data_IF_323999928333
#
_entry.id   IF_323999928333
#
_cell.length_a   1.000
_cell.length_b   1.000
_cell.length_c   1.000
_cell.angle_alpha   90.00
_cell.angle_beta   90.00
_cell.angle_gamma   90.00
#
_symmetry.space_group_name_H-M   'P 1'
#
loop_
_entity.id
_entity.type
_entity.pdbx_description
1 polymer ?
#
# COMPACT_ATOMS: atom_id res chain seq x y z
N UNK A 1 30.56 6.03 -16.90
CA UNK A 1 29.11 6.34 -17.08
C UNK A 1 29.37 6.08 -14.92
N UNK A 2 28.54 7.02 -14.27
CA UNK A 2 28.72 7.50 -13.00
C UNK A 2 27.54 6.97 -12.66
N UNK A 3 26.41 7.64 -13.31
CA UNK A 3 24.84 7.00 -12.92
C UNK A 3 24.31 6.48 -13.76
N UNK A 4 23.75 5.25 -14.11
CA UNK A 4 22.84 5.27 -15.24
C UNK A 4 21.69 5.40 -15.21
N UNK A 5 20.99 5.98 -16.55
CA UNK A 5 19.60 6.10 -16.46
C UNK A 5 18.37 5.30 -15.66
N UNK A 6 17.74 5.80 -15.13
CA UNK A 6 16.56 4.83 -14.19
C UNK A 6 17.32 5.07 -12.78
N UNK A 7 18.63 4.86 -12.22
CA UNK A 7 18.66 5.13 -11.32
C UNK A 7 18.31 6.12 -10.42
N UNK A 8 17.75 5.38 -9.26
CA UNK A 8 16.98 5.88 -7.87
C UNK A 8 18.00 7.18 -7.41
N UNK A 9 17.99 8.39 -7.17
CA UNK A 9 19.12 9.42 -6.48
C UNK A 9 18.43 9.37 -4.95
N UNK A 10 19.45 9.15 -4.50
CA UNK A 10 20.00 9.02 -2.59
C UNK A 10 20.82 10.30 -3.02
N UNK A 11 20.50 10.52 -1.38
CA UNK A 11 21.86 12.39 -1.02
C UNK A 11 23.01 11.42 -1.27
N UNK A 12 23.34 10.62 -1.06
CA UNK A 12 24.97 9.92 -1.88
C UNK A 12 25.27 10.07 -3.05
N UNK A 13 24.28 10.02 -3.93
CA UNK A 13 24.49 9.47 -5.51
C UNK A 13 24.25 11.46 -6.05
N UNK A 14 23.42 11.80 -5.34
CA UNK A 14 23.71 13.39 -5.19
C UNK A 14 25.31 14.16 -5.22
N UNK A 15 25.32 13.61 -4.22
CA UNK A 15 27.42 13.92 -3.53
C UNK A 15 27.71 13.79 -4.49
N UNK A 16 27.66 12.43 -5.11
CA UNK A 16 28.76 11.79 -6.73
C UNK A 16 28.68 12.65 -7.82
N UNK A 17 27.43 13.48 -8.20
CA UNK A 17 26.98 13.84 -9.19
C UNK A 17 27.72 15.15 -9.02
N UNK A 18 27.57 16.07 -8.35
CA UNK A 18 27.98 16.92 -7.60
C UNK A 18 29.81 16.89 -7.86
N UNK A 19 30.44 16.39 -7.07
CA UNK A 19 31.43 15.74 -7.15
C UNK A 19 32.26 15.86 -8.40
N UNK A 20 31.44 15.50 -9.44
CA UNK A 20 32.21 15.21 -10.77
C UNK A 20 31.61 16.09 -11.56
N UNK A 21 31.14 17.56 -10.94
CA UNK A 21 30.95 19.24 -11.81
C UNK A 21 29.14 18.88 -12.30
N UNK A 22 28.52 18.23 -12.09
CA UNK A 22 27.13 18.18 -12.52
C UNK A 22 26.02 18.99 -11.63
N UNK A 23 25.85 20.51 -11.82
CA UNK A 23 25.35 21.19 -11.10
C UNK A 23 23.43 20.43 -10.99
N UNK A 24 23.31 20.31 -12.11
CA UNK A 24 21.51 19.81 -12.20
C UNK A 24 21.54 18.22 -13.03
N UNK A 25 20.51 17.82 -12.78
CA UNK A 25 20.29 16.36 -13.05
C UNK A 25 19.03 16.10 -13.65
N UNK A 26 18.78 15.71 -15.12
CA UNK A 26 17.01 15.56 -15.80
C UNK A 26 16.97 14.33 -14.85
N UNK A 27 15.49 14.00 -13.96
CA UNK A 27 15.11 13.22 -12.85
C UNK A 27 13.54 13.32 -13.54
N UNK A 28 12.99 12.18 -13.28
CA UNK A 28 11.57 12.16 -13.12
C UNK A 28 11.36 12.30 -11.55
N UNK A 29 10.49 13.30 -11.66
CA UNK A 29 9.12 13.25 -10.51
C UNK A 29 9.01 12.01 -9.77
N UNK A 30 8.57 11.79 -8.78
CA UNK A 30 7.45 10.87 -7.79
C UNK A 30 6.52 10.87 -8.62
N UNK A 31 5.72 9.73 -9.51
CA UNK A 31 3.99 9.89 -9.96
C UNK A 31 3.27 10.59 -8.90
N UNK A 32 2.11 11.04 -9.14
CA UNK A 32 1.59 11.76 -8.35
C UNK A 32 0.37 10.57 -8.22
N UNK A 33 -0.49 10.36 -6.84
CA UNK A 33 -1.12 9.98 -6.82
C UNK A 33 -2.48 10.30 -6.39
N UNK A 34 -3.79 10.63 -6.45
CA UNK A 34 -4.96 10.71 -5.67
C UNK A 34 -5.68 9.88 -4.93
N UNK A 35 -6.07 10.63 -4.06
CA UNK A 35 -6.81 9.41 -2.65
C UNK A 35 -7.73 10.15 -2.42
N UNK A 36 -8.84 9.07 -2.65
CA UNK A 36 -10.01 8.64 -2.59
C UNK A 36 -10.46 7.85 -1.36
N UNK A 37 -11.31 8.61 -0.04
CA UNK A 37 -11.65 8.25 1.21
C UNK A 37 -13.41 7.83 1.61
N UNK A 38 -13.34 6.61 0.89
CA UNK A 38 -14.87 5.93 1.14
C UNK A 38 -15.65 5.56 2.35
N UNK A 39 -16.45 6.05 2.71
CA UNK A 39 -17.07 5.38 4.27
C UNK A 39 -17.84 6.26 5.13
N UNK A 40 -19.02 6.46 5.18
CA UNK A 40 -20.18 7.24 5.39
C UNK A 40 -19.40 7.47 7.39
N UNK A 41 -19.52 6.45 7.68
CA UNK A 41 -19.11 5.94 8.60
C UNK A 41 -18.13 6.47 9.40
N UNK A 42 -16.63 6.79 8.72
CA UNK A 42 -15.51 7.35 8.95
C UNK A 42 -15.44 8.64 9.93
N UNK A 43 -14.85 9.45 10.88
CA UNK A 43 -15.00 10.46 10.93
C UNK A 43 -13.65 10.92 11.13
N UNK A 44 -13.15 12.23 10.95
CA UNK A 44 -11.82 12.95 10.58
C UNK A 44 -10.95 13.59 11.93
N UNK A 45 -12.10 13.85 12.91
CA UNK A 45 -11.54 14.20 14.31
C UNK A 45 -12.89 13.91 14.88
N UNK A 46 -12.00 14.37 16.73
CA UNK A 46 -12.99 13.54 17.69
C UNK A 46 -13.11 12.57 17.62
N UNK A 47 -13.53 11.76 19.07
CA UNK A 47 -14.19 10.65 19.16
C UNK A 47 -15.12 10.59 18.62
N UNK A 48 -15.30 9.31 17.96
CA UNK A 48 -16.61 8.85 17.37
C UNK A 48 -18.02 8.26 17.93
N UNK A 49 -18.89 8.51 17.22
CA UNK A 49 -20.11 8.72 18.11
C UNK A 49 -20.61 6.73 18.52
N UNK A 50 -21.56 6.02 18.46
CA UNK A 50 -21.93 4.97 18.42
C UNK A 50 -22.21 4.71 16.69
N UNK A 51 -21.59 3.64 16.05
CA UNK A 51 -21.87 3.55 14.49
C UNK A 51 -21.01 3.98 13.90
N UNK A 52 -19.95 4.99 14.39
CA UNK A 52 -19.05 5.69 13.48
C UNK A 52 -17.64 5.37 14.16
N UNK A 53 -16.93 5.54 13.35
CA UNK A 53 -15.08 4.93 13.56
C UNK A 53 -14.47 5.52 13.42
N UNK A 54 -13.26 5.92 14.00
CA UNK A 54 -12.29 7.63 13.81
C UNK A 54 -11.47 6.39 12.29
N UNK A 55 -11.06 7.83 11.46
CA UNK A 55 -10.24 7.43 10.25
C UNK A 55 -8.98 6.91 10.96
N UNK A 56 -8.39 6.31 10.34
CA UNK A 56 -7.12 5.76 11.24
C UNK A 56 -5.84 5.60 10.12
N UNK A 57 -6.67 5.50 8.96
CA UNK A 57 -5.63 5.92 7.43
C UNK A 57 -5.39 6.94 7.10
N UNK A 58 -6.85 7.64 6.53
CA UNK A 58 -6.25 9.08 6.00
C UNK A 58 -4.65 9.56 6.39
N UNK A 59 -5.03 10.18 7.76
CA UNK A 59 -3.96 10.58 8.05
C UNK A 59 -2.14 10.40 7.70
N UNK A 60 -2.56 8.92 8.29
CA UNK A 60 -0.93 8.14 7.51
C UNK A 60 -0.64 8.20 5.88
N UNK A 61 -1.57 7.94 5.29
CA UNK A 61 -1.80 7.93 3.27
C UNK A 61 -1.15 8.65 3.14
N UNK A 62 -0.71 9.94 3.16
CA UNK A 62 0.48 10.86 2.40
C UNK A 62 1.58 10.51 2.20
N UNK A 63 2.01 10.32 3.84
CA UNK A 63 3.44 9.66 4.17
C UNK A 63 4.02 8.03 3.96
N UNK A 64 2.71 6.98 3.66
CA UNK A 64 3.05 5.97 3.39
C UNK A 64 3.25 5.80 1.87
N UNK A 65 2.24 6.58 1.26
CA UNK A 65 2.74 6.86 -0.44
C UNK A 65 4.07 7.36 -0.69
N UNK A 66 3.93 8.55 -0.15
CA UNK A 66 5.74 9.28 -0.08
C UNK A 66 6.66 7.90 -0.18
N UNK A 67 6.42 7.22 0.97
CA UNK A 67 7.73 6.06 1.49
C UNK A 67 7.66 5.21 0.19
N UNK A 68 6.55 5.25 -0.44
CA UNK A 68 6.04 3.91 -1.19
C UNK A 68 7.19 4.99 -3.13
N UNK A 69 7.62 5.80 -2.52
CA UNK A 69 8.11 6.60 -4.15
C UNK A 69 6.61 7.19 -5.08
N UNK A 70 5.76 7.40 -4.05
CA UNK A 70 4.53 8.17 -4.79
C UNK A 70 4.54 9.81 -3.76
N UNK A 71 3.99 10.84 -4.87
CA UNK A 71 3.61 12.17 -4.27
C UNK A 71 2.25 12.28 -4.31
N UNK A 72 0.95 12.07 -3.03
CA UNK A 72 -0.11 12.21 -3.13
C UNK A 72 -0.08 13.43 -1.91
N UNK A 73 -1.30 14.16 -2.10
CA UNK A 73 -2.21 14.98 -1.53
C UNK A 73 -2.87 14.63 -0.40
N UNK A 74 -3.59 16.04 0.35
CA UNK A 74 -4.64 15.09 1.08
C UNK A 74 -6.17 14.60 0.16
N UNK A 75 -6.71 13.07 1.39
CA UNK A 75 -7.50 12.44 0.23
C UNK A 75 -8.60 13.69 0.32
N UNK A 76 -9.30 13.17 -0.68
CA UNK A 76 -10.93 13.59 -1.41
C UNK A 76 -12.02 12.79 -0.45
N UNK A 77 -12.36 13.55 0.52
CA UNK A 77 -13.84 12.09 1.14
C UNK A 77 -14.89 12.19 -0.12
N UNK A 78 -15.38 11.62 -0.08
CA UNK A 78 -16.95 10.80 -0.98
C UNK A 78 -17.77 10.58 -0.22
N UNK A 79 -19.11 10.41 -0.69
CA UNK A 79 -20.04 9.96 0.42
C UNK A 79 -20.12 7.98 -0.22
N UNK A 80 -20.73 7.65 0.34
CA UNK A 80 -21.47 6.17 -0.23
C UNK A 80 -21.71 6.10 -0.89
N UNK A 81 -21.91 6.42 -2.25
CA UNK A 81 -22.63 6.47 -3.33
C UNK A 81 -22.08 6.19 -4.96
N UNK A 82 -22.99 5.81 -5.43
CA UNK A 82 -21.78 4.81 -6.16
C UNK A 82 -21.69 6.12 -7.67
N UNK A 83 -22.81 7.01 -7.52
CA UNK A 83 -22.64 8.42 -8.86
C UNK A 83 -21.25 8.78 -8.23
N UNK A 84 -21.40 9.72 -6.99
CA UNK A 84 -20.03 10.43 -6.23
C UNK A 84 -18.74 9.46 -6.01
N UNK A 85 -18.64 8.16 -6.11
CA UNK A 85 -17.52 7.43 -6.49
C UNK A 85 -16.97 7.29 -7.78
N UNK A 86 -17.77 6.84 -8.66
CA UNK A 86 -17.46 6.82 -10.13
C UNK A 86 -17.17 8.56 -11.02
N UNK A 87 -17.67 9.29 -10.23
CA UNK A 87 -17.62 11.22 -10.65
C UNK A 87 -16.06 11.54 -9.93
N UNK A 88 -15.64 10.83 -8.95
CA UNK A 88 -14.37 11.43 -7.87
C UNK A 88 -13.24 10.16 -8.97
N UNK A 89 -13.73 9.30 -8.79
CA UNK A 89 -12.39 8.43 -9.98
C UNK A 89 -12.22 8.88 -11.06
N UNK A 90 -13.50 9.34 -11.72
CA UNK A 90 -13.46 10.37 -12.87
C UNK A 90 -12.59 11.65 -13.28
N UNK A 91 -13.12 12.17 -12.08
CA UNK A 91 -11.96 13.67 -12.48
C UNK A 91 -11.13 13.45 -11.36
N UNK A 92 -10.40 12.53 -10.75
CA UNK A 92 -9.17 12.26 -10.66
C UNK A 92 -8.18 12.80 -11.80
N UNK A 93 -7.05 13.63 -11.37
CA UNK A 93 -5.82 13.92 -12.60
C UNK A 93 -4.56 12.59 -12.69
N UNK A 94 -4.06 12.77 -11.26
CA UNK A 94 -3.20 11.22 -11.18
C UNK A 94 -3.06 9.87 -11.76
N UNK A 95 -1.82 9.57 -12.32
CA UNK A 95 -1.81 8.50 -12.85
C UNK A 95 -2.31 7.07 -12.09
N UNK A 96 -2.24 7.29 -10.89
CA UNK A 96 -2.38 6.40 -9.72
C UNK A 96 -3.79 7.08 -9.06
N UNK A 97 -4.90 6.38 -8.64
CA UNK A 97 -5.99 6.77 -7.89
C UNK A 97 -5.90 5.62 -6.75
N UNK A 98 -6.03 6.01 -5.68
CA UNK A 98 -6.21 4.88 -4.70
C UNK A 98 -7.53 5.47 -3.74
N UNK A 99 -8.09 4.21 -3.69
CA UNK A 99 -9.15 4.27 -2.84
C UNK A 99 -9.83 3.76 -1.57
N UNK A 100 -9.75 3.89 -0.58
CA UNK A 100 -10.19 3.54 0.81
C UNK A 100 -11.78 2.92 1.13
N UNK A 101 -11.84 1.95 1.49
CA UNK A 101 -13.15 1.59 1.46
C UNK A 101 -13.97 0.95 0.28
N UNK A 102 -15.14 0.59 0.41
CA UNK A 102 -16.02 0.41 -0.47
C UNK A 102 -15.45 -0.74 -1.11
N UNK A 103 -14.31 -1.86 -1.10
CA UNK A 103 -14.12 -2.45 -1.71
C UNK A 103 -14.34 -3.80 -1.57
N UNK A 104 -15.39 -4.55 -0.23
CA UNK A 104 -16.19 -5.62 0.08
C UNK A 104 -17.38 -5.58 -1.15
N UNK A 105 -17.44 -7.30 -1.36
CA UNK A 105 -18.81 -7.88 -1.60
C UNK A 105 -20.08 -7.20 -0.98
N UNK A 106 -20.13 -6.16 -0.10
CA UNK A 106 -20.93 -5.59 0.81
C UNK A 106 -21.88 -4.42 -0.14
N UNK A 107 -23.57 -4.34 0.57
CA UNK A 107 -24.02 -3.50 -0.43
C UNK A 107 -24.06 -1.89 -0.19
N UNK A 108 -22.59 -1.55 0.53
CA UNK A 108 -22.34 -0.69 0.38
C UNK A 108 -20.81 -0.46 -0.38
N UNK A 109 -20.62 -1.23 -1.11
CA UNK A 109 -19.66 -1.46 -2.38
C UNK A 109 -19.66 -0.37 -3.41
N UNK A 110 -19.51 0.26 -3.63
CA UNK A 110 -19.80 1.12 -5.13
C UNK A 110 -18.57 1.41 -5.65
N UNK A 111 -17.13 1.03 -5.42
CA UNK A 111 -16.18 1.40 -6.45
C UNK A 111 -15.90 0.23 -7.44
N UNK A 112 -16.82 -1.42 -7.03
CA UNK A 112 -16.99 -2.13 -8.16
C UNK A 112 -17.78 -1.71 -9.35
N UNK A 113 -18.90 -1.08 -8.88
CA UNK A 113 -19.47 -0.48 -9.69
C UNK A 113 -19.32 0.79 -10.51
N UNK A 114 -18.59 1.63 -9.87
CA UNK A 114 -18.43 2.85 -10.68
C UNK A 114 -16.97 2.12 -11.38
N UNK A 115 -16.12 1.50 -10.97
CA UNK A 115 -15.10 1.09 -11.80
C UNK A 115 -15.57 0.51 -13.23
N UNK A 116 -16.69 -0.44 -13.01
CA UNK A 116 -17.62 -1.12 -14.26
C UNK A 116 -18.25 0.44 -15.28
N UNK A 117 -18.93 1.30 -14.69
CA UNK A 117 -19.54 2.20 -15.61
C UNK A 117 -18.36 3.12 -16.34
N UNK A 118 -17.09 3.14 -15.23
CA UNK A 118 -15.99 3.66 -16.14
C UNK A 118 -15.19 2.89 -17.38
N UNK A 119 -15.77 1.71 -17.74
CA UNK A 119 -15.28 0.58 -18.19
C UNK A 119 -13.78 0.03 -17.83
N UNK A 120 -13.51 0.10 -16.62
CA UNK A 120 -12.22 -0.18 -15.93
C UNK A 120 -11.76 -1.79 -16.31
N UNK A 121 -11.11 -2.01 -16.99
CA UNK A 121 -10.43 -3.45 -16.75
C UNK A 121 -9.99 -3.92 -15.45
N UNK A 122 -10.46 -4.83 -14.54
CA UNK A 122 -9.73 -5.44 -13.23
C UNK A 122 -8.10 -6.36 -13.57
N UNK A 123 -7.16 -5.72 -13.28
CA UNK A 123 -6.03 -6.23 -13.38
C UNK A 123 -5.93 -7.33 -12.31
N UNK A 124 -6.42 -7.35 -10.80
CA UNK A 124 -6.58 -7.73 -10.03
C UNK A 124 -7.58 -8.16 -9.49
N UNK A 125 -8.51 -8.77 -8.83
CA UNK A 125 -9.77 -8.96 -8.76
C UNK A 125 -10.06 -9.76 -7.53
N UNK A 126 -9.56 -8.92 -5.95
CA UNK A 126 -8.87 -9.99 -4.99
C UNK A 126 -7.42 -10.98 -4.91
N UNK A 127 -6.82 -10.92 -3.59
CA UNK A 127 -5.92 -11.90 -3.70
C UNK A 127 -6.19 -13.06 -2.51
N UNK A 128 -5.19 -13.87 -2.82
CA UNK A 128 -5.18 -14.56 -1.77
C UNK A 128 -4.54 -14.54 -0.58
N UNK A 129 -4.61 -13.39 0.03
CA UNK A 129 -3.70 -12.84 1.10
C UNK A 129 -4.78 -12.38 2.32
N UNK A 130 -3.93 -12.38 3.40
CA UNK A 130 -4.13 -12.13 4.74
C UNK A 130 -3.63 -11.47 5.83
N UNK A 131 -3.67 -10.25 6.23
CA UNK A 131 -4.90 -9.26 5.43
C UNK A 131 -5.17 -9.26 3.96
N UNK A 132 -6.09 -8.36 4.30
CA UNK A 132 -6.12 -7.71 2.44
C UNK A 132 -6.87 -8.39 1.22
N UNK A 133 -7.23 -9.61 1.25
CA UNK A 133 -8.25 -9.97 0.22
C UNK A 133 -8.88 -9.45 -0.76
N UNK A 134 -9.65 -8.36 0.12
CA UNK A 134 -10.57 -7.56 -1.14
C UNK A 134 -9.51 -6.43 -2.04
N UNK A 135 -8.76 -6.43 -1.70
CA UNK A 135 -8.00 -5.67 -2.62
C UNK A 135 -8.29 -5.78 -3.76
N UNK A 136 -8.40 -4.52 -4.90
CA UNK A 136 -8.65 -4.51 -6.68
C UNK A 136 -7.53 -3.94 -6.89
N UNK A 137 -7.14 -4.35 -8.13
CA UNK A 137 -6.22 -2.98 -9.06
C UNK A 137 -7.16 -2.97 -10.65
N UNK A 138 -7.61 -1.67 -10.76
CA UNK A 138 -8.00 -1.48 -11.91
C UNK A 138 -7.01 -0.78 -12.90
N UNK A 139 -7.45 -0.94 -14.48
CA UNK A 139 -6.86 0.01 -15.55
C UNK A 139 -8.31 0.78 -15.96
N UNK A 140 -8.15 1.91 -16.07
CA UNK A 140 -9.00 2.63 -16.77
C UNK A 140 -8.87 3.05 -17.92
N UNK A 141 -9.74 3.48 -19.27
CA UNK A 141 -9.76 3.30 -20.32
C UNK A 141 -8.69 4.37 -20.93
N UNK A 142 -8.25 5.52 -20.13
CA UNK A 142 -7.45 6.34 -20.38
C UNK A 142 -6.10 5.77 -20.03
N UNK A 143 -5.37 4.59 -19.34
CA UNK A 143 -4.26 4.19 -18.95
C UNK A 143 -4.02 4.74 -17.02
N UNK A 144 -4.73 5.26 -16.76
CA UNK A 144 -4.76 5.49 -14.99
C UNK A 144 -4.76 4.33 -14.34
N UNK A 145 -4.21 3.76 -13.41
CA UNK A 145 -4.82 2.89 -12.49
C UNK A 145 -5.35 3.26 -11.17
N UNK A 146 -6.02 2.18 -11.02
CA UNK A 146 -7.41 2.43 -9.83
C UNK A 146 -6.57 1.07 -8.31
N UNK A 147 -6.08 1.93 -7.67
CA UNK A 147 -5.66 0.87 -6.61
C UNK A 147 -6.96 0.89 -5.61
N UNK A 148 -7.81 -0.26 -5.22
CA UNK A 148 -8.73 -0.44 -4.48
C UNK A 148 -8.69 -0.89 -2.90
N UNK A 149 -8.16 0.18 -1.52
CA UNK A 149 -7.88 -0.81 -0.66
C UNK A 149 -8.95 -0.83 0.12
N UNK A 150 -9.03 -2.47 1.10
CA UNK A 150 -10.19 -2.38 2.36
C UNK A 150 -10.48 -1.32 3.18
N UNK A 151 -11.49 -1.07 3.87
CA UNK A 151 -11.97 -0.66 4.70
C UNK A 151 -11.47 -0.69 5.86
N UNK A 152 -10.86 -1.73 6.35
CA UNK A 152 -9.83 -2.30 7.76
C UNK A 152 -8.36 -1.60 7.33
N UNK A 153 -8.16 -1.02 8.25
CA UNK A 153 -6.71 -0.12 8.80
C UNK A 153 -5.51 -1.14 8.67
N UNK A 154 -5.79 -1.97 8.86
CA UNK A 154 -4.50 -2.95 8.73
C UNK A 154 -4.30 -3.66 7.35
N UNK A 155 -5.21 -3.99 7.07
CA UNK A 155 -5.79 -4.43 5.35
C UNK A 155 -5.08 -3.43 4.35
N UNK A 156 -5.58 -2.05 4.73
CA UNK A 156 -5.24 -1.05 4.05
C UNK A 156 -3.86 -1.06 3.92
N UNK A 157 -3.27 -1.03 5.10
CA UNK A 157 -1.77 -0.49 4.88
C UNK A 157 -1.23 -1.78 4.34
N UNK A 158 -1.60 -3.22 4.68
CA UNK A 158 -0.79 -3.93 4.14
C UNK A 158 -1.15 -4.37 2.21
N UNK A 159 -2.02 -3.91 2.32
CA UNK A 159 -2.04 -4.08 0.72
C UNK A 159 -1.48 -2.60 0.43
N UNK A 160 -1.79 -1.56 0.71
CA UNK A 160 -0.95 -0.37 0.62
C UNK A 160 0.57 -0.94 -0.18
N UNK A 161 1.51 -1.03 0.94
CA UNK A 161 2.94 -1.46 0.97
C UNK A 161 3.05 -2.71 0.09
N UNK A 162 2.19 -3.68 -0.25
CA UNK A 162 2.20 -4.64 -1.30
C UNK A 162 2.12 -4.29 -2.61
N UNK A 163 1.36 -2.92 -2.91
CA UNK A 163 0.78 -2.74 -4.23
C UNK A 163 1.79 -1.65 -4.72
N UNK A 164 1.45 -0.72 -3.87
CA UNK A 164 2.30 0.79 -4.54
C UNK A 164 3.70 1.00 -4.86
N UNK A 165 4.85 -0.04 -3.99
CA UNK A 165 5.53 0.23 -4.63
C UNK A 165 5.81 -0.34 -6.14
N UNK A 166 5.66 -1.56 -6.13
CA UNK A 166 5.58 -1.92 -7.55
C UNK A 166 5.00 -1.14 -8.39
N UNK A 167 3.95 -0.40 -8.49
CA UNK A 167 3.06 0.61 -9.04
C UNK A 167 4.25 1.48 -9.18
N UNK A 168 4.72 2.50 -8.19
CA UNK A 168 5.34 3.79 -8.35
C UNK A 168 6.44 3.31 -9.22
N UNK A 169 7.28 1.66 -9.07
CA UNK A 169 8.36 1.72 -9.98
C UNK A 169 8.04 1.56 -11.21
N UNK A 170 6.96 0.88 -12.17
CA UNK A 170 6.26 0.91 -13.19
C UNK A 170 6.40 2.20 -13.77
N UNK A 171 5.70 2.76 -12.86
CA UNK A 171 5.14 4.44 -13.43
C UNK A 171 6.42 5.44 -13.51
N UNK A 172 7.39 4.92 -13.05
CA UNK A 172 8.90 5.55 -13.23
C UNK A 172 9.36 5.27 -14.28
N UNK A 173 9.29 3.97 -14.86
CA UNK A 173 10.08 3.27 -15.76
C UNK A 173 11.45 2.17 -14.90
N UNK A 174 11.08 1.96 -13.63
CA UNK A 174 11.94 0.85 -13.37
C UNK A 174 11.76 -0.43 -13.26
N UNK A 175 12.46 -1.15 -13.12
CA UNK A 175 12.33 -2.56 -12.47
C UNK A 175 11.85 -2.91 -11.04
N UNK A 176 10.66 -3.78 -10.91
CA UNK A 176 10.53 -3.98 -9.57
C UNK A 176 11.72 -4.48 -8.87
N UNK A 177 12.09 -4.39 -7.53
CA UNK A 177 13.21 -5.10 -7.22
C UNK A 177 12.43 -6.33 -6.58
N UNK A 178 13.02 -7.38 -5.85
CA UNK A 178 12.36 -8.44 -5.32
C UNK A 178 12.61 -7.98 -3.65
N UNK A 179 11.49 -8.57 -2.98
CA UNK A 179 11.34 -8.00 -1.84
C UNK A 179 12.98 -8.68 -1.25
N UNK A 180 13.38 -8.07 -0.19
CA UNK A 180 14.60 -8.12 1.35
C UNK A 180 14.06 -9.93 1.68
N UNK A 181 15.30 -10.04 2.03
CA UNK A 181 15.25 -11.69 2.67
C UNK A 181 15.88 -11.05 4.25
N UNK A 182 14.88 -12.32 4.99
CA UNK A 182 15.30 -11.76 6.13
C UNK A 182 15.34 -13.18 7.04
N UNK A 183 15.93 -13.29 8.30
CA UNK A 183 15.51 -14.72 8.94
C UNK A 183 14.56 -14.78 9.79
N UNK A 184 13.83 -15.67 9.94
CA UNK A 184 12.92 -16.02 10.93
C UNK A 184 13.51 -16.14 12.21
N UNK A 185 13.17 -15.25 13.29
CA UNK A 185 13.41 -15.87 14.68
C UNK A 185 12.54 -16.53 15.15
N UNK A 186 11.12 -16.89 15.12
CA UNK A 186 10.37 -17.95 15.11
C UNK A 186 9.13 -18.35 14.24
N UNK A 187 8.78 -19.59 14.60
CA UNK A 187 8.05 -20.46 13.91
C UNK A 187 6.70 -19.36 13.13
N UNK A 188 6.55 -19.41 11.95
CA UNK A 188 5.39 -18.64 11.90
C UNK A 188 4.59 -19.43 10.75
N UNK A 189 3.09 -19.86 11.35
CA UNK A 189 2.21 -20.33 11.03
C UNK A 189 1.25 -20.42 10.31
N UNK A 190 1.71 -20.96 8.74
CA UNK A 190 0.98 -20.87 7.26
C UNK A 190 -0.33 -20.45 7.72
N UNK A 191 -1.15 -20.25 6.24
CA UNK A 191 -2.27 -19.14 5.89
C UNK A 191 -3.73 -20.78 5.34
N UNK A 192 -2.58 -21.89 5.46
CA UNK A 192 -3.35 -22.82 4.73
C UNK A 192 -3.57 -22.24 2.84
N UNK A 193 -4.85 -22.02 2.95
CA UNK A 193 -5.14 -21.63 1.23
C UNK A 193 -4.65 -20.10 0.79
N UNK A 194 -4.05 -19.62 1.73
CA UNK A 194 -3.75 -18.19 1.45
C UNK A 194 -2.12 -17.71 2.75
N UNK A 195 -1.47 -16.93 1.57
CA UNK A 195 -0.24 -16.38 2.27
C UNK A 195 -1.14 -15.30 3.24
N UNK A 196 -0.40 -15.52 4.34
CA UNK A 196 -0.10 -14.54 5.44
C UNK A 196 0.96 -13.81 5.17
N UNK A 197 -0.07 -12.33 5.61
CA UNK A 197 1.53 -11.30 6.05
C UNK A 197 1.06 -11.10 7.78
N UNK A 198 2.57 -11.34 8.47
CA UNK A 198 2.43 -11.02 9.84
C UNK A 198 3.67 -10.18 9.59
N UNK A 199 2.84 -9.02 10.97
CA UNK A 199 3.76 -7.86 11.72
C UNK A 199 5.30 -8.52 11.98
N UNK A 200 6.17 -8.36 12.55
CA UNK A 200 7.44 -8.78 12.70
C UNK A 200 8.37 -7.75 13.29
N UNK A 201 8.65 -7.50 14.08
CA UNK A 201 10.23 -7.27 14.97
C UNK A 201 11.22 -7.65 14.83
N UNK A 202 12.77 -7.10 14.70
CA UNK A 202 13.59 -6.97 14.43
C UNK A 202 14.10 -7.72 16.40
N UNK A 203 14.91 -9.13 16.24
CA UNK A 203 15.44 -8.82 17.32
C UNK A 203 16.50 -8.54 17.66
N UNK A 204 17.29 -9.20 18.74
CA UNK A 204 18.90 -8.47 19.41
C UNK A 204 19.74 -9.61 17.81
N UNK A 205 19.16 -10.07 17.04
CA UNK A 205 20.31 -10.82 16.19
C UNK A 205 19.98 -10.40 14.91
N UNK A 206 18.71 -9.93 15.07
CA UNK A 206 18.31 -9.11 13.70
C UNK A 206 17.60 -10.31 12.77
N UNK A 207 16.54 -11.34 13.24
CA UNK A 207 15.83 -11.84 13.38
C UNK A 207 14.47 -11.72 12.93
N UNK A 208 13.45 -11.57 12.51
CA UNK A 208 12.17 -11.58 12.26
C UNK A 208 11.01 -12.23 13.21
N UNK A 209 10.84 -11.64 14.19
CA UNK A 209 9.65 -12.31 15.68
C UNK A 209 8.61 -11.62 15.60
N UNK A 210 7.87 -12.69 15.49
CA UNK A 210 5.62 -11.84 15.55
C UNK A 210 5.76 -11.08 16.57
N UNK A 211 5.36 -9.45 16.40
CA UNK A 211 4.76 -9.22 17.46
C UNK A 211 3.40 -9.28 17.76
N UNK A 212 3.21 -9.33 19.28
CA UNK A 212 1.85 -8.92 19.99
C UNK A 212 0.49 -8.36 19.14
N UNK A 213 -0.60 -8.92 19.20
CA UNK A 213 -1.88 -8.12 18.53
C UNK A 213 -1.78 -8.26 17.18
N UNK A 214 -1.64 -9.42 16.62
CA UNK A 214 -1.76 -9.25 15.14
C UNK A 214 -3.02 -9.41 14.27
N UNK A 215 -4.44 -9.48 15.43
CA UNK A 215 -6.05 -8.81 14.79
C UNK A 215 -6.37 -8.39 13.68
N UNK A 216 -7.40 -8.82 12.91
CA UNK A 216 -7.92 -7.35 12.13
C UNK A 216 -8.13 -6.62 12.96
N UNK A 217 -7.55 -5.09 12.08
CA UNK A 217 -8.14 -3.58 12.79
C UNK A 217 -7.08 -3.55 13.80
N UNK A 218 -5.97 -4.43 14.47
CA UNK A 218 -5.12 -3.88 15.45
C UNK A 218 -3.62 -3.32 14.58
N UNK A 219 -3.94 -1.93 14.29
CA UNK A 219 -2.65 -1.06 14.19
C UNK A 219 -1.63 -1.13 14.88
N UNK A 220 -2.31 -1.32 16.49
CA UNK A 220 -1.03 -1.68 17.65
C UNK A 220 0.13 -2.85 17.63
N UNK A 221 -0.31 -3.93 16.86
CA UNK A 221 0.98 -4.65 16.36
C UNK A 221 1.67 -4.06 15.25
N UNK A 222 1.05 -3.22 14.09
CA UNK A 222 1.82 -2.76 12.79
C UNK A 222 2.35 -1.48 13.38
N UNK A 223 2.22 -0.98 14.28
CA UNK A 223 3.05 0.04 14.82
C UNK A 223 4.02 -0.73 15.64
N UNK A 224 4.35 -1.72 16.39
CA UNK A 224 5.32 -2.23 16.69
C UNK A 224 6.32 -3.02 16.05
N UNK A 225 5.80 -3.07 14.68
CA UNK A 225 6.99 -4.17 13.91
C UNK A 225 7.51 -4.14 13.02
N UNK A 226 8.81 -3.99 12.23
CA UNK A 226 9.60 -3.42 11.19
C UNK A 226 9.35 -3.84 9.94
N UNK A 227 8.93 -5.05 9.98
CA UNK A 227 8.28 -5.47 8.81
C UNK A 227 7.06 -6.34 8.54
N UNK A 228 6.48 -6.61 7.64
CA UNK A 228 5.53 -7.26 6.95
C UNK A 228 6.21 -8.87 6.97
N UNK A 229 6.22 -9.83 7.55
CA UNK A 229 6.86 -11.06 6.37
C UNK A 229 5.38 -11.71 6.05
N UNK A 230 5.81 -12.36 4.11
CA UNK A 230 5.21 -12.67 3.87
C UNK A 230 5.46 -14.11 4.16
N UNK A 231 4.24 -15.09 4.67
CA UNK A 231 4.44 -16.02 4.91
C UNK A 231 3.70 -17.06 4.29
N UNK A 232 4.10 -18.06 3.77
CA UNK A 232 3.52 -18.84 3.08
C UNK A 232 2.53 -19.64 3.17
N UNK A 233 1.94 -20.62 2.26
CA UNK A 233 1.14 -21.00 3.04
C UNK A 233 1.16 -22.41 3.51
N UNK A 234 2.04 -22.51 3.38
CA UNK A 234 2.77 -24.18 4.96
C UNK A 234 3.41 -23.42 6.05
N UNK A 235 3.23 -22.09 5.90
CA UNK A 235 4.50 -21.23 7.18
C UNK A 235 6.11 -21.09 7.24
N UNK A 236 6.84 -20.82 7.90
CA UNK A 236 8.14 -20.62 8.02
C UNK A 236 8.14 -21.16 9.50
N UNK A 237 9.52 -21.76 9.63
CA UNK A 237 10.07 -22.31 10.84
C UNK A 237 10.87 -21.00 10.67
N UNK A 238 11.67 -21.30 12.20
CA UNK A 238 12.90 -20.38 12.82
C UNK A 238 13.78 -20.95 12.27
N UNK A 239 14.86 -19.92 11.83
CA UNK A 239 16.19 -20.09 11.21
C UNK A 239 15.48 -20.06 9.46
N UNK A 240 14.46 -20.06 9.06
CA UNK A 240 14.16 -20.13 7.92
C UNK A 240 13.96 -18.90 6.62
N UNK A 241 14.91 -18.36 6.02
CA UNK A 241 15.06 -17.42 4.82
C UNK A 241 13.24 -17.08 4.55
N UNK A 242 12.91 -16.14 4.92
CA UNK A 242 11.42 -15.67 4.44
C UNK A 242 11.66 -14.12 4.11
N UNK A 243 10.63 -13.63 2.81
CA UNK A 243 10.73 -12.63 2.35
C UNK A 243 9.67 -11.44 3.49
N UNK A 244 10.67 -10.29 3.25
CA UNK A 244 9.38 -9.28 3.94
C UNK A 244 9.29 -8.22 3.09
N UNK A 245 8.02 -6.95 3.29
CA UNK A 245 7.56 -5.98 3.00
C UNK A 245 8.86 -5.06 4.39
N UNK A 246 9.62 -3.87 4.21
CA UNK A 246 10.03 -3.48 5.46
C UNK A 246 8.82 -2.73 5.49
N UNK A 247 8.57 -1.67 6.73
CA UNK A 247 7.71 -1.16 7.02
C UNK A 247 8.31 0.62 6.82
N UNK A 248 8.01 1.46 6.46
CA UNK A 248 8.76 2.82 6.83
C UNK A 248 8.46 3.47 8.16
N UNK A 249 10.33 3.77 8.11
CA UNK A 249 10.21 4.67 9.67
C UNK A 249 9.74 5.91 9.64
#
# INVERSE_FOLDING_TARGET
VLLRAGTRLTAVRLGLAAAAGHDALPVRAPAAADVIHLGDEVVAQGVPAPGRVRDAIGPALPDLLAACGLAAGSPTRVPDDARATRDAVARAAAPLVVTTGGSSRGPADHVRAALDALGARLVVDAVRMRPGHPVMLAELPDGRAVLCLPGNPLAAIACLLSFAPPLADGLAGRAVPALPRWTAGADLPGGGSSTRLVACALDDDGRLVPVAAQGPGMLRGLAAADALVVVPSAGARAGDAVRAIPLPG
#
